data_IF_578903083348
#
_entry.id   IF_578903083348
#
_cell.length_a   1.000
_cell.length_b   1.000
_cell.length_c   1.000
_cell.angle_alpha   90.00
_cell.angle_beta   90.00
_cell.angle_gamma   90.00
#
_symmetry.space_group_name_H-M   'P 1'
#
loop_
_entity.id
_entity.type
_entity.pdbx_description
1 polymer ?
#
# COMPACT_ATOMS: atom_id res chain seq x y z
N UNK A 1 -10.09 21.02 11.62
CA UNK A 1 -8.94 21.35 11.92
C UNK A 1 -8.20 19.47 12.18
N UNK A 2 -9.31 18.88 13.09
CA UNK A 2 -8.79 17.34 13.60
C UNK A 2 -8.32 16.88 12.43
N UNK A 3 -9.24 17.03 10.99
CA UNK A 3 -8.86 15.48 10.04
C UNK A 3 -7.13 15.91 9.80
N UNK A 4 -7.09 17.08 9.51
CA UNK A 4 -5.68 17.63 9.20
C UNK A 4 -4.38 17.45 9.92
N UNK A 5 -4.72 17.34 11.54
CA UNK A 5 -3.81 16.83 12.36
C UNK A 5 -3.86 15.22 12.24
N UNK A 6 -5.19 14.42 12.11
CA UNK A 6 -4.93 13.16 11.82
C UNK A 6 -4.26 12.75 10.83
N UNK A 7 -4.12 13.57 9.37
CA UNK A 7 -2.93 13.10 8.83
C UNK A 7 -2.24 13.25 8.38
N UNK A 8 -1.34 14.62 9.21
CA UNK A 8 -0.40 14.85 9.78
C UNK A 8 0.39 13.95 10.45
N UNK A 9 -0.63 12.87 11.67
CA UNK A 9 0.08 12.16 12.66
C UNK A 9 0.15 11.07 12.02
N UNK A 10 -0.66 10.57 11.06
CA UNK A 10 -0.42 9.35 10.14
C UNK A 10 1.10 9.44 9.50
N UNK A 11 1.44 10.12 9.14
CA UNK A 11 2.87 9.99 8.18
C UNK A 11 4.14 9.82 8.92
N UNK A 12 4.56 8.40 8.32
CA UNK A 12 5.57 8.30 8.51
C UNK A 12 6.95 8.56 7.65
N UNK A 13 8.07 9.20 8.15
CA UNK A 13 9.23 9.45 7.49
C UNK A 13 9.72 8.35 7.10
N UNK A 14 10.44 8.47 6.01
CA UNK A 14 11.01 7.38 5.16
C UNK A 14 12.34 7.88 4.47
N UNK A 15 13.56 7.18 5.07
CA UNK A 15 14.99 7.86 4.85
C UNK A 15 14.89 7.28 3.31
N UNK A 16 15.14 8.43 2.41
CA UNK A 16 15.43 8.00 0.84
C UNK A 16 16.74 7.52 0.63
N UNK A 17 16.83 6.53 -0.45
CA UNK A 17 17.95 5.96 -0.68
C UNK A 17 17.62 5.33 -2.33
N UNK A 18 18.28 4.25 -2.49
CA UNK A 18 18.79 3.29 -3.95
C UNK A 18 18.21 2.06 -4.03
N UNK A 19 17.14 1.44 -4.66
CA UNK A 19 17.14 0.26 -5.03
C UNK A 19 17.21 0.15 -6.34
N UNK A 20 16.78 -1.21 -6.48
CA UNK A 20 16.05 -1.92 -8.05
C UNK A 20 14.47 -1.89 -7.86
N UNK A 21 13.99 -1.19 -8.46
CA UNK A 21 12.66 -1.14 -8.43
C UNK A 21 11.93 -2.11 -9.62
N UNK A 22 11.09 -2.55 -9.40
CA UNK A 22 10.03 -3.57 -10.11
C UNK A 22 10.37 -4.84 -9.92
N UNK A 23 9.68 -6.16 -10.68
CA UNK A 23 9.68 -7.81 -10.29
C UNK A 23 11.38 -8.47 -10.56
N UNK A 24 11.74 -8.36 -9.06
CA UNK A 24 12.89 -9.03 -9.47
C UNK A 24 12.75 -10.40 -9.85
N UNK A 25 13.29 -11.41 -9.36
CA UNK A 25 13.17 -12.61 -9.71
C UNK A 25 12.84 -13.72 -8.41
N UNK A 26 12.26 -14.65 -8.77
CA UNK A 26 11.72 -15.36 -7.65
C UNK A 26 12.47 -16.38 -7.24
N UNK A 27 12.75 -17.88 -6.47
CA UNK A 27 12.82 -19.47 -6.87
C UNK A 27 11.88 -19.79 -7.67
N UNK A 28 12.51 -20.80 -8.64
CA UNK A 28 11.52 -21.24 -9.73
C UNK A 28 10.76 -22.71 -9.31
N UNK A 29 10.98 -23.06 -7.86
CA UNK A 29 10.54 -23.83 -6.99
C UNK A 29 10.25 -23.38 -5.62
N UNK A 30 9.59 -22.81 -5.47
CA UNK A 30 9.02 -22.06 -3.98
C UNK A 30 8.44 -23.45 -3.42
N UNK A 31 8.68 -23.80 -1.81
CA UNK A 31 7.75 -24.36 -1.23
C UNK A 31 6.35 -24.14 -1.05
N UNK A 32 6.27 -22.86 -0.96
CA UNK A 32 4.96 -21.85 -1.46
C UNK A 32 5.14 -20.70 -1.83
N UNK A 33 4.27 -20.46 -2.76
CA UNK A 33 4.36 -19.04 -3.07
C UNK A 33 3.96 -17.96 -2.01
N UNK A 34 3.27 -17.65 -0.83
CA UNK A 34 2.99 -16.96 0.02
C UNK A 34 4.26 -16.73 1.24
N UNK A 35 5.28 -18.10 0.87
CA UNK A 35 6.77 -17.73 2.15
C UNK A 35 7.70 -18.34 0.72
N UNK A 36 8.49 -17.32 0.17
CA UNK A 36 9.28 -17.32 -0.90
C UNK A 36 11.12 -16.02 0.29
N UNK A 37 12.33 -16.35 0.40
CA UNK A 37 12.95 -16.30 0.26
C UNK A 37 13.22 -15.94 -1.01
N UNK A 38 14.60 -14.13 -0.98
CA UNK A 38 14.57 -13.83 -2.65
C UNK A 38 16.51 -14.60 -2.52
N UNK A 39 17.09 -14.98 -3.57
CA UNK A 39 18.27 -15.04 -2.98
C UNK A 39 18.78 -14.69 -4.60
N UNK A 40 20.36 -14.79 -4.71
CA UNK A 40 21.08 -14.55 -5.94
C UNK A 40 20.71 -15.22 -7.13
N UNK A 41 20.55 -16.27 -6.74
CA UNK A 41 20.17 -17.68 -7.41
C UNK A 41 18.78 -17.85 -8.05
N UNK A 42 17.66 -16.52 -8.21
CA UNK A 42 16.70 -16.57 -8.63
C UNK A 42 16.70 -15.97 -9.67
N UNK A 43 15.58 -17.07 -11.02
CA UNK A 43 15.90 -16.63 -12.16
C UNK A 43 14.91 -16.46 -12.50
N UNK A 44 13.62 -16.91 -11.96
CA UNK A 44 11.75 -17.14 -12.41
C UNK A 44 10.70 -15.78 -12.38
N UNK A 45 10.41 -15.58 -12.76
CA UNK A 45 9.38 -14.64 -12.52
C UNK A 45 8.40 -14.74 -11.75
N UNK A 46 7.82 -13.95 -11.04
CA UNK A 46 7.09 -14.29 -9.66
C UNK A 46 5.27 -14.05 -10.55
N UNK A 47 5.17 -13.74 -11.74
CA UNK A 47 4.15 -13.34 -12.28
C UNK A 47 4.17 -13.75 -14.12
N UNK A 48 3.46 -14.47 -14.55
CA UNK A 48 3.12 -13.84 -15.97
C UNK A 48 2.67 -12.55 -16.51
N UNK A 49 2.30 -11.89 -15.41
CA UNK A 49 1.62 -10.52 -16.02
C UNK A 49 2.97 -9.28 -16.10
N UNK A 50 4.18 -9.80 -15.24
CA UNK A 50 4.91 -8.65 -14.98
C UNK A 50 5.74 -8.64 -16.52
N UNK A 51 5.47 -9.86 -17.27
CA UNK A 51 6.22 -9.69 -19.10
C UNK A 51 5.14 -8.63 -19.67
N UNK A 52 3.68 -8.62 -19.45
CA UNK A 52 3.14 -7.80 -19.96
C UNK A 52 3.07 -6.42 -19.61
N UNK A 53 3.32 -5.59 -18.37
CA UNK A 53 3.12 -3.99 -17.49
C UNK A 53 4.84 -4.10 -17.71
N UNK A 54 5.67 -4.69 -17.90
CA UNK A 54 7.17 -4.25 -18.07
C UNK A 54 7.67 -4.59 -16.89
N UNK A 55 7.47 -4.67 -15.57
CA UNK A 55 7.44 -4.98 -14.55
C UNK A 55 9.22 -5.77 -14.33
N UNK A 56 9.47 -6.59 -15.21
CA UNK A 56 10.04 -7.98 -15.34
C UNK A 56 11.89 -6.49 -15.58
N UNK A 57 11.49 -5.55 -15.94
CA UNK A 57 12.72 -4.78 -16.52
C UNK A 57 13.29 -3.73 -14.95
N UNK A 58 14.12 -4.43 -14.60
CA UNK A 58 14.89 -3.93 -13.27
C UNK A 58 15.05 -2.66 -13.03
N UNK A 59 15.07 -1.72 -12.65
CA UNK A 59 15.91 -0.23 -13.11
C UNK A 59 16.22 0.38 -11.54
N UNK A 60 16.78 0.46 -11.72
CA UNK A 60 18.03 1.37 -10.63
C UNK A 60 17.20 2.61 -10.63
N UNK A 61 16.55 3.02 -9.42
CA UNK A 61 16.27 4.40 -9.08
C UNK A 61 16.60 4.63 -7.62
N UNK A 62 16.94 5.92 -7.41
CA UNK A 62 17.22 7.36 -6.22
C UNK A 62 15.89 8.30 -5.83
N UNK A 63 15.95 7.80 -4.55
CA UNK A 63 14.92 8.73 -4.16
C UNK A 63 15.14 9.51 -2.88
N UNK A 64 14.84 10.94 -3.07
CA UNK A 64 14.90 11.94 -1.41
C UNK A 64 13.78 11.03 -0.67
N UNK A 65 14.31 12.24 0.73
CA UNK A 65 13.56 11.62 2.09
C UNK A 65 12.05 11.96 1.62
N UNK A 66 10.98 11.31 2.02
CA UNK A 66 10.12 11.75 2.14
C UNK A 66 8.65 11.41 3.00
N UNK A 67 8.12 11.53 3.40
CA UNK A 67 6.61 11.09 4.22
C UNK A 67 5.47 10.19 3.38
N UNK A 68 5.09 9.69 4.23
CA UNK A 68 3.83 8.60 3.50
C UNK A 68 2.98 8.13 4.66
N UNK A 69 1.32 8.64 3.94
CA UNK A 69 0.21 7.74 5.16
C UNK A 69 0.43 6.40 5.71
N UNK A 70 0.41 6.56 6.96
CA UNK A 70 0.73 4.92 7.33
C UNK A 70 -0.44 3.95 6.82
N UNK A 71 -1.50 4.62 6.70
CA UNK A 71 -2.46 3.51 6.02
C UNK A 71 -3.35 4.61 4.89
N UNK A 72 -4.49 4.14 4.46
CA UNK A 72 -5.13 4.38 3.36
C UNK A 72 -6.16 5.68 4.01
N UNK A 73 -5.78 6.46 3.12
CA UNK A 73 -7.19 7.55 3.18
C UNK A 73 -8.59 7.24 4.14
N UNK A 74 -9.30 7.58 5.12
CA UNK A 74 -9.95 6.44 5.88
C UNK A 74 -11.48 7.80 4.98
N UNK A 75 -12.50 6.97 5.17
CA UNK A 75 -14.11 7.64 4.53
C UNK A 75 -14.27 8.87 5.87
N UNK A 76 -13.67 8.93 7.09
CA UNK A 76 -13.66 10.30 8.01
C UNK A 76 -12.97 11.44 7.54
N UNK A 77 -11.45 10.97 6.89
CA UNK A 77 -11.18 12.42 6.55
C UNK A 77 -10.99 12.16 5.38
N UNK A 78 -11.96 11.74 4.04
CA UNK A 78 -12.24 12.03 2.52
C UNK A 78 -13.51 12.89 2.93
N UNK A 79 -14.77 12.69 3.71
CA UNK A 79 -16.01 13.25 4.03
C UNK A 79 -15.84 14.23 4.91
N UNK A 80 -14.51 14.45 5.61
CA UNK A 80 -14.36 15.88 5.85
C UNK A 80 -13.99 16.57 4.53
N UNK A 81 -13.51 16.43 3.71
CA UNK A 81 -12.92 17.17 2.92
C UNK A 81 -14.69 17.25 1.40
N UNK A 82 -15.20 16.22 1.01
CA UNK A 82 -16.20 16.31 0.62
C UNK A 82 -17.17 17.65 1.66
N UNK A 83 -17.61 17.42 2.79
CA UNK A 83 -18.24 18.73 3.46
C UNK A 83 -17.47 20.11 3.11
N UNK A 84 -16.20 20.28 3.17
CA UNK A 84 -15.72 21.69 3.02
C UNK A 84 -16.09 21.79 1.90
N UNK A 85 -16.46 20.99 0.64
CA UNK A 85 -17.02 21.78 -0.40
C UNK A 85 -18.44 21.18 -0.83
N UNK A 86 -19.32 21.36 0.61
CA UNK A 86 -20.40 21.72 0.50
C UNK A 86 -21.24 19.95 -0.35
N UNK A 87 -20.47 18.93 -0.74
CA UNK A 87 -20.92 17.96 -1.22
C UNK A 87 -21.59 16.79 -0.33
N UNK A 88 -21.76 15.94 -0.96
CA UNK A 88 -22.46 14.56 0.40
C UNK A 88 -21.65 13.46 0.22
N UNK A 89 -21.39 13.00 1.67
CA UNK A 89 -20.52 11.88 2.20
C UNK A 89 -20.46 10.90 1.07
N UNK A 90 -19.34 10.38 1.32
CA UNK A 90 -19.22 9.28 0.04
C UNK A 90 -20.08 8.01 0.57
N UNK A 91 -21.21 6.83 -0.23
CA UNK A 91 -22.07 6.17 -0.79
C UNK A 91 -23.49 6.71 0.80
N UNK A 92 -23.41 7.65 0.70
CA UNK A 92 -24.39 8.65 1.33
C UNK A 92 -25.97 7.16 1.68
N UNK A 93 -26.30 7.02 0.69
CA UNK A 93 -27.43 6.36 0.90
C UNK A 93 -27.12 4.89 1.17
N UNK A 94 -26.26 4.37 1.94
CA UNK A 94 -25.78 3.28 2.57
C UNK A 94 -25.53 3.47 4.26
N UNK A 95 -25.44 4.83 4.61
CA UNK A 95 -25.15 5.29 5.28
C UNK A 95 -26.59 5.34 6.14
N UNK A 96 -25.98 5.07 7.88
CA UNK A 96 -27.35 5.45 8.95
C UNK A 96 -27.07 6.93 9.56
N UNK A 97 -26.24 7.35 9.40
CA UNK A 97 -25.76 9.44 9.39
C UNK A 97 -24.75 9.79 8.31
N UNK A 98 -25.69 10.62 7.93
CA UNK A 98 -24.87 11.11 6.50
C UNK A 98 -23.97 12.28 6.58
N UNK A 99 -23.77 12.09 7.52
CA UNK A 99 -22.40 13.05 8.10
C UNK A 99 -21.10 11.98 8.81
N UNK A 100 -20.03 12.93 9.42
CA UNK A 100 -18.93 12.45 10.10
C UNK A 100 -19.01 11.44 11.21
N UNK A 101 -20.63 11.90 11.85
CA UNK A 101 -20.24 10.48 12.79
C UNK A 101 -20.75 9.03 13.17
N UNK A 102 -20.89 8.73 11.67
CA UNK A 102 -20.84 7.53 11.25
C UNK A 102 -19.88 6.23 11.63
N UNK A 103 -19.73 6.10 13.14
CA UNK A 103 -18.17 5.43 13.62
C UNK A 103 -18.43 3.88 12.86
N UNK A 104 -19.28 3.25 11.97
CA UNK A 104 -19.23 2.20 11.26
C UNK A 104 -18.14 2.40 10.41
N UNK A 105 -17.86 3.67 9.15
CA UNK A 105 -17.30 4.35 8.41
C UNK A 105 -16.23 4.74 8.89
N UNK A 106 -16.06 5.06 9.77
CA UNK A 106 -14.49 6.28 10.41
C UNK A 106 -13.39 5.02 9.74
N UNK A 107 -13.35 4.09 10.42
CA UNK A 107 -11.86 3.62 9.52
C UNK A 107 -11.73 2.38 8.32
N UNK A 108 -12.73 3.15 7.55
CA UNK A 108 -12.61 2.29 6.62
C UNK A 108 -11.94 3.09 5.95
N UNK A 109 -11.18 2.35 4.75
CA UNK A 109 -10.44 2.90 3.67
C UNK A 109 -11.90 3.60 2.55
N UNK A 110 -11.22 4.75 2.29
CA UNK A 110 -12.39 5.39 1.25
C UNK A 110 -12.26 4.82 -0.29
N UNK A 111 -13.17 4.15 -0.82
CA UNK A 111 -12.74 4.25 -2.43
C UNK A 111 -13.41 5.85 -3.42
N UNK A 112 -12.45 6.17 -4.16
CA UNK A 112 -12.97 7.34 -5.07
C UNK A 112 -13.17 6.22 -6.26
N UNK A 113 -14.05 7.22 -7.36
CA UNK A 113 -14.36 7.00 -8.62
C UNK A 113 -13.31 7.11 -9.84
N UNK A 114 -12.48 8.41 -9.56
CA UNK A 114 -11.26 8.27 -10.35
C UNK A 114 -10.29 9.07 -9.71
N UNK A 115 -9.01 9.09 -10.37
CA UNK A 115 -7.96 9.37 -9.85
C UNK A 115 -8.13 11.19 -9.27
N UNK A 116 -8.12 12.40 -9.86
CA UNK A 116 -8.48 13.03 -9.76
C UNK A 116 -9.39 13.58 -8.31
N UNK A 117 -10.22 12.61 -7.94
CA UNK A 117 -10.55 12.92 -6.67
C UNK A 117 -9.98 12.61 -5.41
N UNK A 118 -8.92 11.34 -5.45
CA UNK A 118 -7.84 11.23 -4.53
C UNK A 118 -6.48 12.47 -4.69
N UNK A 119 -6.22 12.79 -5.92
CA UNK A 119 -5.31 14.06 -6.17
C UNK A 119 -5.71 15.37 -5.53
N UNK A 120 -7.26 15.47 -5.94
CA UNK A 120 -8.04 16.96 -5.42
C UNK A 120 -7.74 17.01 -3.56
N UNK A 121 -8.20 15.77 -2.84
CA UNK A 121 -8.01 15.48 -1.43
C UNK A 121 -6.85 15.61 -0.87
N UNK A 122 -5.64 15.17 -2.12
CA UNK A 122 -4.22 15.18 -1.18
C UNK A 122 -3.67 16.57 -1.01
N UNK A 123 -3.88 17.82 -2.11
CA UNK A 123 -4.09 18.93 -1.98
C UNK A 123 -4.46 19.86 -1.24
N UNK A 124 -5.77 19.65 -1.51
CA UNK A 124 -6.48 19.91 -0.03
C UNK A 124 -6.24 20.07 1.16
N UNK A 125 -5.46 18.72 1.70
CA UNK A 125 -4.51 18.49 2.85
C UNK A 125 -3.44 19.11 2.87
N UNK A 126 -2.82 19.74 1.64
CA UNK A 126 -1.46 20.40 1.66
C UNK A 126 -1.80 21.99 2.14
N UNK A 127 -3.26 22.44 1.27
CA UNK A 127 -3.44 23.83 1.70
C UNK A 127 -3.97 24.19 2.90
N UNK A 128 -4.48 23.20 3.81
CA UNK A 128 -5.10 23.13 5.20
C UNK A 128 -3.56 22.86 5.79
N UNK A 129 -2.55 22.54 5.41
CA UNK A 129 -1.55 22.13 6.77
C UNK A 129 -0.05 22.75 6.31
N UNK A 130 -0.20 23.47 5.30
CA UNK A 130 1.14 24.05 4.32
C UNK A 130 2.24 23.27 4.49
N UNK A 131 1.81 21.64 3.96
CA UNK A 131 2.72 20.93 3.18
C UNK A 131 2.95 20.76 1.96
N UNK A 132 3.64 20.18 1.55
CA UNK A 132 3.18 19.76 0.06
C UNK A 132 3.40 18.38 -0.02
N UNK A 133 1.47 18.11 0.43
CA UNK A 133 0.91 16.75 0.53
C UNK A 133 0.33 16.42 -0.99
N UNK A 134 0.57 15.41 -1.48
CA UNK A 134 0.50 14.96 -2.84
C UNK A 134 0.33 13.47 -2.88
N UNK A 135 -0.45 12.40 -4.02
CA UNK A 135 -0.22 11.30 -4.24
C UNK A 135 1.52 10.36 -4.44
N UNK A 136 1.77 9.97 -3.72
CA UNK A 136 3.20 8.99 -4.05
C UNK A 136 3.08 9.06 -5.08
N UNK A 137 4.35 8.71 -5.95
CA UNK A 137 4.94 7.97 -7.02
C UNK A 137 4.48 6.84 -6.86
N UNK A 138 4.88 5.76 -8.08
CA UNK A 138 5.57 4.70 -8.17
C UNK A 138 6.10 3.73 -7.10
N UNK A 139 6.77 4.62 -7.55
CA UNK A 139 8.50 4.66 -7.24
C UNK A 139 8.89 4.63 -5.64
N UNK A 140 8.46 5.47 -5.07
CA UNK A 140 8.04 6.06 -3.70
C UNK A 140 7.02 4.93 -3.39
N UNK A 141 5.74 4.40 -3.80
CA UNK A 141 5.29 3.52 -3.04
C UNK A 141 5.71 2.13 -2.87
N UNK A 142 6.77 1.49 -3.91
CA UNK A 142 7.29 0.29 -3.78
C UNK A 142 8.58 0.76 -3.04
N UNK A 143 9.07 1.51 -2.67
CA UNK A 143 10.12 1.62 -2.29
C UNK A 143 9.76 1.44 -0.72
N UNK A 144 8.76 2.20 -0.10
CA UNK A 144 7.99 1.80 1.04
C UNK A 144 7.59 0.63 1.37
N UNK A 145 7.17 0.38 0.03
CA UNK A 145 6.29 -1.45 0.40
C UNK A 145 7.11 -2.32 0.71
N UNK A 146 8.59 -2.05 -0.02
CA UNK A 146 9.66 -3.16 -0.26
C UNK A 146 10.24 -2.50 1.66
N UNK A 147 10.48 -2.22 2.31
CA UNK A 147 11.01 -1.79 3.58
C UNK A 147 12.12 -0.95 2.80
N UNK A 148 12.38 0.16 2.28
CA UNK A 148 13.46 0.50 1.77
C UNK A 148 13.95 -0.09 0.61
N UNK A 149 13.08 -0.80 -0.25
CA UNK A 149 13.54 -1.15 -1.54
C UNK A 149 14.28 -2.56 -1.36
N UNK A 150 13.91 -3.35 -0.46
CA UNK A 150 14.79 -4.67 -0.02
C UNK A 150 13.82 -5.72 -0.97
N UNK A 151 14.45 -6.63 -1.31
CA UNK A 151 13.74 -7.57 -1.82
C UNK A 151 12.85 -8.68 -1.07
N UNK A 152 11.83 -7.85 -0.60
CA UNK A 152 10.73 -8.63 -0.50
C UNK A 152 9.50 -8.71 -1.14
N UNK A 153 8.93 -10.09 -1.22
CA UNK A 153 7.91 -10.27 -2.21
C UNK A 153 6.90 -9.61 -1.64
N UNK A 154 6.45 -9.49 -0.65
CA UNK A 154 4.99 -8.92 -0.15
C UNK A 154 5.38 -8.29 1.36
N UNK A 155 4.69 -6.71 1.22
CA UNK A 155 4.69 -5.78 2.10
C UNK A 155 4.19 -5.89 3.17
N UNK A 156 4.09 -7.08 3.62
CA UNK A 156 3.64 -7.28 5.41
C UNK A 156 4.94 -7.21 6.60
N UNK A 157 4.93 -7.50 7.80
CA UNK A 157 5.44 -7.16 8.52
C UNK A 157 6.91 -8.21 8.55
N UNK A 158 6.88 -9.17 8.31
CA UNK A 158 7.88 -10.12 7.45
C UNK A 158 8.11 -10.35 6.59
N UNK A 159 7.60 -10.13 5.56
CA UNK A 159 7.64 -10.35 4.13
C UNK A 159 6.87 -11.78 3.13
N UNK A 160 6.35 -12.28 4.36
CA UNK A 160 5.16 -13.71 3.63
C UNK A 160 3.70 -13.42 3.84
N UNK A 161 3.20 -14.17 3.28
CA UNK A 161 1.62 -14.02 3.74
C UNK A 161 1.22 -15.41 4.37
N UNK A 162 0.63 -14.47 5.61
CA UNK A 162 0.33 -15.57 6.77
C UNK A 162 -1.58 -15.00 6.91
N UNK A 163 -2.29 -16.02 6.00
CA UNK A 163 -3.46 -15.11 6.18
C UNK A 163 -4.14 -16.81 7.54
N UNK A 164 -5.13 -15.93 7.75
CA UNK A 164 -6.28 -17.01 8.84
C UNK A 164 -6.97 -18.52 7.91
N UNK A 165 -6.42 -19.60 8.64
CA UNK A 165 -6.73 -20.37 7.88
C UNK A 165 -5.87 -21.12 6.72
N UNK A 166 -4.86 -20.79 6.63
CA UNK A 166 -3.67 -21.25 5.90
C UNK A 166 -2.40 -22.20 7.09
N UNK A 167 -1.67 -22.74 6.51
CA UNK A 167 -0.25 -23.63 7.44
C UNK A 167 0.63 -22.95 6.43
N UNK A 168 1.51 -23.43 6.82
CA UNK A 168 3.35 -23.40 6.88
C UNK A 168 3.99 -24.36 7.59
N UNK A 169 5.05 -24.68 6.57
CA UNK A 169 5.85 -26.29 7.02
C UNK A 169 6.58 -25.80 8.40
N UNK A 170 6.91 -26.47 9.43
CA UNK A 170 7.33 -26.35 10.45
C UNK A 170 8.25 -28.03 10.43
N UNK A 171 9.28 -28.34 10.49
CA UNK A 171 10.35 -29.68 10.95
C UNK A 171 9.42 -30.54 10.10
N UNK A 172 8.97 -30.09 9.03
CA UNK A 172 8.27 -31.06 8.32
C UNK A 172 7.04 -31.12 8.01
N UNK A 173 6.35 -30.64 8.93
CA UNK A 173 4.66 -30.94 9.27
C UNK A 173 4.15 -29.37 9.08
N UNK A 174 2.91 -30.31 8.54
CA UNK A 174 2.35 -28.28 8.25
C UNK A 174 1.49 -28.09 9.75
N UNK A 175 1.56 -26.86 10.10
CA UNK A 175 0.73 -26.16 11.45
C UNK A 175 -0.05 -24.88 10.56
N UNK A 176 -1.02 -24.79 11.59
CA UNK A 176 -1.71 -24.16 11.29
C UNK A 176 -1.19 -22.24 11.70
N UNK A 177 -1.43 -21.18 10.70
CA UNK A 177 -0.75 -19.76 11.49
C UNK A 177 -1.96 -19.52 12.96
N UNK A 178 -1.05 -19.27 13.71
CA UNK A 178 -2.17 -18.82 15.10
C UNK A 178 -2.55 -17.42 14.57
N UNK A 179 -3.43 -16.88 15.61
CA UNK A 179 -4.51 -15.12 15.53
C UNK A 179 -2.75 -14.85 15.35
N UNK A 180 -1.47 -14.41 16.26
CA UNK A 180 -1.07 -13.60 16.16
C UNK A 180 -0.11 -13.40 15.06
N UNK A 181 0.24 -14.57 14.30
CA UNK A 181 0.85 -14.52 13.17
C UNK A 181 -0.32 -14.28 12.00
N UNK A 182 -1.36 -14.02 12.11
CA UNK A 182 -1.89 -13.48 10.56
C UNK A 182 -1.65 -11.95 10.65
N UNK A 183 -1.02 -11.91 8.80
CA UNK A 183 -0.54 -10.50 8.68
C UNK A 183 -1.31 -9.52 7.39
N UNK A 184 -2.00 -10.56 6.80
CA UNK A 184 -2.75 -9.92 5.53
C UNK A 184 -4.60 -10.59 6.16
N UNK A 185 -5.57 -9.92 5.57
CA UNK A 185 -6.86 -9.86 5.32
C UNK A 185 -7.45 -10.69 4.52
N UNK A 186 -8.72 -11.73 4.56
CA UNK A 186 -9.36 -11.81 3.84
C UNK A 186 -10.51 -11.03 3.19
N UNK A 187 -10.88 -11.38 1.86
CA UNK A 187 -12.08 -10.34 1.25
C UNK A 187 -13.50 -10.30 1.56
N UNK A 188 -13.38 -10.50 3.44
CA UNK A 188 -14.30 -10.14 4.20
C UNK A 188 -14.03 -9.33 5.46
N UNK A 189 -12.71 -8.70 5.01
CA UNK A 189 -12.17 -7.76 6.25
C UNK A 189 -12.41 -6.13 5.27
N UNK A 190 -13.50 -5.84 5.62
CA UNK A 190 -14.51 -4.84 4.70
C UNK A 190 -13.72 -3.65 4.56
N UNK A 191 -12.66 -3.58 3.75
CA UNK A 191 -11.65 -2.20 3.39
C UNK A 191 -11.15 -1.54 5.14
N UNK A 192 -11.05 -2.29 6.14
CA UNK A 192 -11.24 -1.75 7.08
C UNK A 192 -9.28 -1.45 7.85
N UNK A 193 -8.69 -0.44 7.61
CA UNK A 193 -7.83 -0.06 7.85
C UNK A 193 -6.85 -0.80 9.43
N UNK A 194 -5.26 -0.46 9.19
CA UNK A 194 -4.53 -1.25 10.02
C UNK A 194 -5.57 -2.60 10.94
N UNK A 195 -6.06 -3.47 10.37
CA UNK A 195 -5.96 -4.73 10.81
C UNK A 195 -4.75 -5.84 11.06
N UNK A 196 -4.25 -5.90 10.28
CA UNK A 196 -3.09 -6.69 10.45
C UNK A 196 -1.71 -5.94 10.64
N UNK A 197 -0.77 -6.25 11.20
CA UNK A 197 0.77 -5.82 11.83
C UNK A 197 1.55 -5.19 10.53
N UNK A 198 1.47 -3.68 10.74
CA UNK A 198 2.56 -2.65 9.39
C UNK A 198 3.71 -3.57 9.29
N UNK A 199 4.29 -3.00 7.81
CA UNK A 199 5.43 -3.82 7.79
C UNK A 199 6.64 -2.56 8.80
N UNK A 200 7.82 -2.74 8.25
CA UNK A 200 9.01 -2.81 9.42
C UNK A 200 8.95 -1.10 9.35
N UNK A 201 8.49 -0.46 8.18
CA UNK A 201 8.48 1.34 8.59
C UNK A 201 7.29 1.90 9.32
N UNK A 202 6.35 0.97 9.53
CA UNK A 202 5.06 1.14 10.49
C UNK A 202 3.80 1.92 9.43
N UNK A 203 3.91 1.12 7.57
CA UNK A 203 3.03 1.47 7.07
C UNK A 203 2.30 -0.56 6.85
N UNK A 204 0.52 0.44 7.18
CA UNK A 204 -0.30 -1.27 6.35
C UNK A 204 -0.86 -1.18 5.77
N UNK A 205 -1.21 -2.74 5.44
CA UNK A 205 -2.45 -2.75 4.06
C UNK A 205 -1.04 -2.76 2.78
N UNK A 206 -0.10 -2.35 2.99
CA UNK A 206 0.62 -2.00 1.67
C UNK A 206 0.69 -3.23 0.93
N UNK A 207 -0.01 -4.70 0.77
CA UNK A 207 -0.62 -5.59 0.50
C UNK A 207 -1.70 -6.65 0.77
N UNK A 208 -2.31 -5.76 -0.04
CA UNK A 208 -4.18 -6.60 0.22
C UNK A 208 -5.38 -5.22 0.28
N UNK A 209 -5.99 -5.19 1.24
CA UNK A 209 -7.02 -4.31 1.59
C UNK A 209 -7.70 -3.37 -0.06
N UNK A 210 -7.46 -2.76 -0.26
CA UNK A 210 -7.82 -1.89 -1.39
C UNK A 210 -6.71 -1.46 -2.84
N UNK A 211 -7.24 -1.08 -3.95
CA UNK A 211 -5.99 -0.37 -4.42
C UNK A 211 -6.11 0.57 -4.52
N UNK A 212 -4.62 1.35 -4.44
CA UNK A 212 -4.10 2.87 -3.53
C UNK A 212 -3.63 3.46 -5.34
N UNK A 213 -4.14 4.99 -5.25
CA UNK A 213 -3.97 5.70 -6.68
C UNK A 213 -2.17 6.18 -6.11
N UNK A 214 -1.67 6.33 -7.46
CA UNK A 214 -0.26 6.64 -7.00
C UNK A 214 -0.18 7.75 -8.52
N UNK A 215 0.74 9.08 -8.22
CA UNK A 215 0.73 10.13 -9.45
C UNK A 215 1.26 10.33 -10.47
N UNK A 216 1.71 8.65 -11.12
CA UNK A 216 2.26 8.25 -11.96
C UNK A 216 1.33 8.22 -13.55
N UNK A 217 1.58 8.63 -14.24
CA UNK A 217 0.75 7.76 -15.93
C UNK A 217 1.31 6.71 -15.92
N UNK A 218 0.61 5.88 -16.62
CA UNK A 218 0.58 3.97 -16.68
C UNK A 218 1.51 4.74 -18.24
N UNK A 219 2.86 3.38 -18.07
CA UNK A 219 3.00 3.04 -19.27
C UNK A 219 3.81 1.96 -19.27
N UNK A 220 3.39 0.69 -20.62
CA UNK A 220 3.92 -0.30 -20.57
C UNK A 220 5.41 -0.73 -20.50
N UNK A 221 5.70 0.61 -21.56
CA UNK A 221 7.48 0.88 -21.76
C UNK A 221 8.26 1.53 -20.86
N UNK A 222 7.75 2.19 -19.25
CA UNK A 222 8.38 2.92 -18.88
C UNK A 222 9.90 2.32 -18.38
N UNK A 223 9.29 1.46 -17.71
CA UNK A 223 10.72 0.54 -17.01
C UNK A 223 12.01 0.34 -17.65
N UNK A 224 11.44 -0.17 -18.91
CA UNK A 224 12.55 -0.23 -19.71
C UNK A 224 13.52 1.21 -20.29
N UNK A 225 12.80 2.20 -20.22
CA UNK A 225 13.19 3.29 -21.05
C UNK A 225 13.44 4.36 -19.92
N UNK A 226 13.50 3.98 -18.19
CA UNK A 226 12.91 4.84 -17.09
C UNK A 226 14.57 5.32 -17.53
N UNK A 227 15.16 7.36 -16.91
CA UNK A 227 16.15 7.02 -16.89
C UNK A 227 16.93 6.51 -15.95
N UNK A 228 18.01 6.29 -16.54
CA UNK A 228 19.19 5.42 -15.82
C UNK A 228 20.21 6.95 -14.78
N UNK A 229 19.12 6.66 -13.12
CA UNK A 229 19.85 7.36 -12.19
C UNK A 229 21.83 7.10 -11.71
#
# INVERSE_FOLDING_TARGET
MDVAVESLESMVFIKGGTFMMGAFKAPCSPISTDRMDWSPDAKCNTTISNVKTGANFIHKVTLSNYSLANHETTYHGFDAFQKAYERPVVKAGMREKHDLSDDKFKDLATPTKAWQEAKDYCLWLGELTDYPIDLPTEAQWEYAARNRGKHLYYATNNGYLQRKGDQHLVDGRYVDYTKDEWNIGSSIDLNQIKLYPPNPLGLYDMTGNVREWINDWYSEGYYQQSPRA
#
